data_IF_451343604214
#
_entry.id   IF_451343604214
#
_cell.length_a   1.000
_cell.length_b   1.000
_cell.length_c   1.000
_cell.angle_alpha   90.00
_cell.angle_beta   90.00
_cell.angle_gamma   90.00
#
_symmetry.space_group_name_H-M   'P 1'
#
loop_
_entity.id
_entity.type
_entity.pdbx_description
1 polymer ?
#
# COMPACT_ATOMS: atom_id res chain seq x y z
N UNK A 1 66.39 41.86 -11.78
CA UNK A 1 65.01 41.87 -12.85
C UNK A 1 64.53 40.55 -12.73
N UNK A 2 63.94 40.37 -11.45
CA UNK A 2 63.12 39.23 -11.02
C UNK A 2 61.68 39.84 -10.37
N UNK A 3 61.41 40.33 -10.06
CA UNK A 3 60.14 41.21 -9.07
C UNK A 3 58.79 41.72 -10.69
N UNK A 4 59.22 41.93 -11.58
CA UNK A 4 58.34 42.17 -12.71
C UNK A 4 57.52 40.83 -12.90
N UNK A 5 58.06 39.87 -13.41
CA UNK A 5 57.51 38.67 -13.82
C UNK A 5 56.24 37.86 -12.87
N UNK A 6 57.25 37.99 -11.59
CA UNK A 6 55.85 37.64 -10.85
C UNK A 6 55.09 38.31 -10.60
N UNK A 7 55.31 39.47 -10.50
CA UNK A 7 53.70 40.59 -10.56
C UNK A 7 52.55 39.82 -11.58
N UNK A 8 53.41 39.61 -13.55
CA UNK A 8 52.56 39.57 -14.68
C UNK A 8 51.67 38.30 -14.54
N UNK A 9 52.58 36.81 -13.94
CA UNK A 9 52.00 36.10 -13.54
C UNK A 9 50.85 35.58 -12.50
N UNK A 10 50.95 36.42 -11.35
CA UNK A 10 49.83 36.30 -10.36
C UNK A 10 48.55 37.56 -10.92
N UNK A 11 48.93 38.21 -11.22
CA UNK A 11 47.94 38.82 -12.48
C UNK A 11 46.99 38.19 -13.26
N UNK A 12 48.21 37.26 -14.52
CA UNK A 12 47.54 36.20 -15.24
C UNK A 12 46.55 35.29 -14.70
N UNK A 13 46.85 34.74 -13.33
CA UNK A 13 46.27 33.44 -13.14
C UNK A 13 45.22 34.07 -12.34
N UNK A 14 44.86 35.28 -11.46
CA UNK A 14 43.49 35.94 -11.04
C UNK A 14 42.86 36.52 -12.01
N UNK A 15 43.39 36.57 -13.11
CA UNK A 15 42.60 37.02 -14.23
C UNK A 15 41.82 35.63 -14.59
N UNK A 16 42.76 34.47 -14.92
CA UNK A 16 42.28 33.43 -15.52
C UNK A 16 41.07 33.15 -14.48
N UNK A 17 41.76 32.66 -13.40
CA UNK A 17 40.54 32.83 -12.09
C UNK A 17 39.03 32.97 -11.98
N UNK A 18 39.42 34.56 -11.89
CA UNK A 18 38.00 35.35 -12.23
C UNK A 18 37.23 34.70 -13.72
N UNK A 19 37.95 34.85 -15.02
CA UNK A 19 37.15 34.25 -16.05
C UNK A 19 36.27 32.56 -15.81
N UNK A 20 37.30 32.06 -14.82
CA UNK A 20 36.55 30.16 -14.75
C UNK A 20 35.55 30.61 -13.79
N UNK A 21 35.57 31.56 -12.67
CA UNK A 21 34.33 31.46 -11.91
C UNK A 21 33.39 32.15 -12.21
N UNK A 22 33.17 33.24 -13.39
CA UNK A 22 32.71 33.55 -14.32
C UNK A 22 31.61 32.55 -15.06
N UNK A 23 32.53 31.49 -15.72
CA UNK A 23 31.97 30.27 -16.50
C UNK A 23 30.96 29.79 -15.58
N UNK A 24 31.80 29.14 -14.38
CA UNK A 24 31.17 28.57 -13.31
C UNK A 24 29.59 29.43 -13.15
N UNK A 25 29.34 30.66 -12.38
CA UNK A 25 28.70 31.39 -12.13
C UNK A 25 27.51 31.31 -13.40
N UNK A 26 27.90 31.28 -15.10
CA UNK A 26 27.19 31.38 -15.79
C UNK A 26 26.36 29.88 -15.93
N UNK A 27 27.01 28.82 -16.07
CA UNK A 27 26.65 27.84 -15.90
C UNK A 27 25.32 27.16 -14.95
N UNK A 28 25.75 27.76 -13.87
CA UNK A 28 25.11 27.45 -12.52
C UNK A 28 24.08 28.04 -12.64
N UNK A 29 23.72 29.41 -13.35
CA UNK A 29 22.56 30.71 -13.28
C UNK A 29 21.92 29.53 -14.43
N UNK A 30 22.30 29.69 -15.39
CA UNK A 30 21.78 28.61 -16.87
C UNK A 30 20.95 27.29 -16.19
N UNK A 31 21.59 26.40 -15.17
CA UNK A 31 21.03 25.35 -14.84
C UNK A 31 19.67 25.69 -13.74
N UNK A 32 20.27 26.43 -12.93
CA UNK A 32 18.90 26.57 -12.14
C UNK A 32 17.94 27.26 -13.07
N UNK A 33 18.37 28.65 -13.40
CA UNK A 33 16.89 29.29 -13.96
C UNK A 33 16.49 28.55 -15.32
N UNK A 34 16.98 27.36 -15.81
CA UNK A 34 16.24 26.27 -16.54
C UNK A 34 15.67 25.43 -16.02
N UNK A 35 16.17 25.11 -14.98
CA UNK A 35 15.26 23.86 -14.14
C UNK A 35 13.82 24.72 -13.50
N UNK A 36 13.77 26.36 -12.98
CA UNK A 36 13.21 26.60 -12.46
C UNK A 36 12.34 26.97 -13.53
N UNK A 37 12.69 27.65 -14.90
CA UNK A 37 11.62 28.04 -15.47
C UNK A 37 11.02 26.37 -16.61
N UNK A 38 11.40 25.56 -16.82
CA UNK A 38 11.07 24.58 -17.10
C UNK A 38 9.93 24.05 -15.95
N UNK A 39 10.12 24.12 -14.28
CA UNK A 39 9.36 23.72 -13.39
C UNK A 39 8.01 24.60 -13.54
N UNK A 40 8.23 25.70 -13.58
CA UNK A 40 6.88 26.87 -13.57
C UNK A 40 6.29 26.32 -14.85
N UNK A 41 6.26 26.31 -16.11
CA UNK A 41 5.86 25.52 -17.41
C UNK A 41 5.15 24.47 -17.21
N UNK A 42 5.90 23.12 -16.70
CA UNK A 42 5.49 21.76 -16.63
C UNK A 42 4.70 21.88 -15.56
N UNK A 43 4.73 22.11 -14.20
CA UNK A 43 3.89 22.04 -13.06
C UNK A 43 2.36 22.71 -14.13
N UNK A 44 1.66 23.65 -14.25
CA UNK A 44 0.47 23.45 -14.53
C UNK A 44 0.18 22.68 -15.49
N UNK A 45 0.54 22.07 -16.02
CA UNK A 45 0.52 20.90 -17.80
C UNK A 45 0.17 19.65 -17.07
N UNK A 46 1.13 19.32 -15.94
CA UNK A 46 1.13 17.93 -15.16
C UNK A 46 0.13 18.41 -14.39
N UNK A 47 0.04 19.67 -13.34
CA UNK A 47 -1.50 19.30 -12.36
C UNK A 47 -2.76 19.86 -13.52
N UNK A 48 -2.88 19.88 -14.33
CA UNK A 48 -4.11 19.65 -15.61
C UNK A 48 -4.63 18.49 -15.90
N UNK A 49 -3.28 17.89 -16.65
CA UNK A 49 -2.81 16.49 -16.93
C UNK A 49 -3.59 15.28 -15.40
N UNK A 50 -2.91 15.78 -14.32
CA UNK A 50 -3.06 14.99 -13.41
C UNK A 50 -5.13 15.41 -12.97
N UNK A 51 -5.42 16.71 -12.62
CA UNK A 51 -6.61 16.54 -12.53
C UNK A 51 -7.60 16.31 -13.69
N UNK A 52 -7.26 16.52 -14.69
CA UNK A 52 -8.42 15.68 -15.60
C UNK A 52 -8.26 14.12 -15.73
N UNK A 53 -7.69 13.59 -15.51
CA UNK A 53 -7.31 11.92 -15.14
C UNK A 53 -8.02 11.57 -14.09
N UNK A 54 -7.87 12.35 -13.47
CA UNK A 54 -8.65 12.39 -11.33
C UNK A 54 -10.05 12.35 -12.11
N UNK A 55 -10.38 13.33 -13.11
CA UNK A 55 -11.92 13.68 -12.86
C UNK A 55 -12.41 12.71 -13.81
N UNK A 56 -11.60 12.43 -14.93
CA UNK A 56 -11.96 11.82 -15.67
C UNK A 56 -12.31 10.06 -15.80
N UNK A 57 -11.41 9.40 -14.78
CA UNK A 57 -10.63 7.62 -14.64
C UNK A 57 -11.74 7.82 -12.74
N UNK A 58 -12.21 8.57 -12.20
CA UNK A 58 -12.99 8.68 -10.80
C UNK A 58 -11.66 8.97 -9.74
N UNK A 59 -11.50 9.03 -8.71
CA UNK A 59 -10.66 8.45 -7.50
C UNK A 59 -10.91 7.54 -7.10
N UNK A 60 -12.01 6.87 -7.65
CA UNK A 60 -12.00 4.73 -7.56
C UNK A 60 -11.17 3.98 -8.16
N UNK A 61 -9.91 3.99 -9.45
CA UNK A 61 -9.74 3.79 -10.00
C UNK A 61 -8.13 3.53 -9.72
N UNK A 62 -7.56 5.13 -9.35
CA UNK A 62 -6.29 5.02 -9.54
C UNK A 62 -6.21 4.41 -7.86
N UNK A 63 -6.86 4.92 -7.12
CA UNK A 63 -6.32 4.82 -5.62
C UNK A 63 -6.61 3.61 -5.54
N UNK A 64 -7.62 2.39 -6.42
CA UNK A 64 -7.30 1.08 -6.49
C UNK A 64 -5.84 0.26 -6.67
N UNK A 65 -5.47 1.06 -7.83
CA UNK A 65 -4.39 0.42 -8.19
C UNK A 65 -3.35 0.77 -7.07
N UNK A 66 -3.01 1.74 -6.77
CA UNK A 66 -2.41 2.05 -5.46
C UNK A 66 -2.39 1.65 -4.37
N UNK A 67 -3.36 1.54 -4.35
CA UNK A 67 -3.93 0.12 -2.60
C UNK A 67 -3.78 -1.11 -3.34
N UNK A 68 -3.92 -1.82 -4.27
CA UNK A 68 -2.97 -2.84 -5.05
C UNK A 68 -1.69 -2.65 -4.83
N UNK A 69 -0.45 -1.89 -5.15
CA UNK A 69 0.70 -2.41 -5.05
C UNK A 69 1.01 -1.95 -3.65
N UNK A 70 0.24 -0.86 -2.69
CA UNK A 70 0.32 -1.39 -1.21
C UNK A 70 0.12 -2.36 -0.69
N UNK A 71 -1.13 -3.16 -1.16
CA UNK A 71 -1.24 -4.41 -0.37
C UNK A 71 -0.61 -5.96 -0.87
N UNK A 72 0.44 -5.51 -1.91
CA UNK A 72 1.23 -6.93 -2.84
C UNK A 72 2.04 -6.83 -1.40
N UNK A 73 2.86 -6.57 -0.17
CA UNK A 73 3.34 -6.44 0.19
C UNK A 73 2.84 -7.04 1.68
N UNK A 74 1.63 -7.61 1.48
CA UNK A 74 1.17 -8.09 2.67
C UNK A 74 1.36 -9.93 1.75
N UNK A 75 1.93 -10.79 2.84
CA UNK A 75 1.77 -12.19 2.75
C UNK A 75 0.52 -12.86 2.85
N UNK A 76 -0.37 -12.66 2.11
CA UNK A 76 -1.46 -13.37 2.01
C UNK A 76 -2.19 -13.76 0.67
N UNK A 77 -2.91 -15.46 0.69
CA UNK A 77 -3.21 -15.58 -0.42
C UNK A 77 -4.86 -14.71 -0.79
N UNK A 78 -4.72 -14.07 -1.77
CA UNK A 78 -5.68 -13.26 -2.11
C UNK A 78 -6.22 -14.05 -2.85
N UNK A 79 -7.76 -14.10 -2.25
CA UNK A 79 -8.88 -14.79 -3.20
C UNK A 79 -9.94 -13.45 -3.62
N UNK A 80 -10.28 -13.98 -4.74
CA UNK A 80 -11.49 -12.68 -5.60
C UNK A 80 -12.61 -12.83 -4.92
N UNK A 81 -13.45 -12.01 -4.27
CA UNK A 81 -14.97 -12.14 -4.33
C UNK A 81 -15.58 -10.37 -5.40
N UNK A 82 -16.39 -11.04 -6.53
CA UNK A 82 -16.72 -10.09 -7.53
C UNK A 82 -16.27 -9.07 -7.65
N UNK A 83 -14.62 -9.38 -8.04
CA UNK A 83 -13.55 -8.41 -8.00
C UNK A 83 -12.85 -7.56 -7.19
N UNK A 84 -13.41 -7.65 -6.08
CA UNK A 84 -12.72 -7.26 -4.70
C UNK A 84 -11.70 -8.54 -4.34
N UNK A 85 -10.30 -8.09 -4.25
CA UNK A 85 -9.52 -8.93 -3.55
C UNK A 85 -9.65 -9.09 -2.01
N UNK A 86 -9.72 -10.15 -1.19
CA UNK A 86 -9.97 -10.78 -0.34
C UNK A 86 -8.63 -11.28 0.79
N UNK A 87 -7.66 -10.57 1.23
CA UNK A 87 -6.28 -11.36 1.98
C UNK A 87 -6.94 -12.55 2.73
N UNK A 88 -6.69 -13.64 2.71
CA UNK A 88 -6.65 -14.40 3.79
C UNK A 88 -5.06 -15.41 3.72
N UNK A 89 -5.25 -15.28 5.24
CA UNK A 89 -3.52 -16.59 5.71
C UNK A 89 -3.82 -17.38 6.45
N UNK A 90 -3.27 -18.28 6.08
CA UNK A 90 -3.33 -19.44 7.15
C UNK A 90 -2.13 -19.01 8.70
N UNK A 91 -2.48 -19.26 9.55
CA UNK A 91 -1.75 -19.09 10.73
C UNK A 91 -2.25 -19.96 11.99
N UNK A 92 -0.97 -20.62 12.86
CA UNK A 92 -1.57 -21.05 13.99
C UNK A 92 -2.96 -22.15 13.81
N UNK A 93 -3.07 -22.82 12.82
CA UNK A 93 -4.02 -23.51 12.55
C UNK A 93 -5.61 -23.02 12.01
N UNK A 94 -5.64 -21.68 12.22
CA UNK A 94 -6.71 -20.92 11.59
C UNK A 94 -6.39 -20.14 10.56
N UNK A 95 -7.70 -20.19 9.93
CA UNK A 95 -7.92 -19.03 8.71
C UNK A 95 -8.21 -17.59 9.45
N UNK A 96 -7.16 -16.79 8.33
CA UNK A 96 -7.02 -15.45 9.43
C UNK A 96 -7.59 -14.37 7.94
N UNK A 97 -8.13 -13.44 8.35
CA UNK A 97 -8.94 -12.51 7.07
C UNK A 97 -8.57 -11.48 7.41
N UNK A 98 -7.93 -10.65 6.62
CA UNK A 98 -7.64 -9.05 6.69
C UNK A 98 -9.25 -8.07 6.79
N UNK A 99 -9.27 -7.61 7.70
CA UNK A 99 -10.66 -7.05 8.30
C UNK A 99 -11.28 -6.19 7.65
N UNK A 100 -10.17 -5.20 6.90
CA UNK A 100 -10.38 -4.13 6.14
C UNK A 100 -10.94 -4.37 4.98
N UNK A 101 -10.44 -5.90 3.70
CA UNK A 101 -10.95 -6.35 2.75
C UNK A 101 -12.67 -6.71 3.24
N UNK A 102 -13.01 -7.30 4.00
CA UNK A 102 -14.36 -7.39 4.40
C UNK A 102 -15.44 -6.27 4.44
N UNK A 103 -14.74 -5.50 5.39
CA UNK A 103 -15.33 -3.36 5.38
C UNK A 103 -15.57 -3.25 4.28
N UNK A 104 -14.49 -3.39 3.54
CA UNK A 104 -14.48 -2.33 1.65
C UNK A 104 -15.52 -3.20 1.02
N UNK A 105 -15.52 -4.32 1.00
CA UNK A 105 -16.65 -5.26 -0.15
C UNK A 105 -18.50 -4.49 0.70
N UNK A 106 -18.18 -4.68 2.25
CA UNK A 106 -19.48 -4.39 3.03
C UNK A 106 -20.06 -3.23 2.77
N UNK A 107 -19.28 -2.44 2.16
CA UNK A 107 -19.07 -0.42 2.37
C UNK A 107 -19.24 -0.12 3.42
N UNK A 108 -18.76 -1.18 4.81
CA UNK A 108 -18.65 -0.58 5.97
C UNK A 108 -17.87 0.37 6.55
N UNK A 109 -18.71 1.61 7.14
CA UNK A 109 -17.45 2.85 7.66
C UNK A 109 -16.90 1.83 8.63
N UNK A 110 -15.51 1.91 8.98
CA UNK A 110 -14.89 1.46 9.69
C UNK A 110 -14.52 2.62 10.76
N UNK A 111 -14.79 2.16 11.98
CA UNK A 111 -14.42 3.05 13.21
C UNK A 111 -13.68 2.40 13.72
N UNK A 112 -12.46 3.43 14.57
CA UNK A 112 -11.86 3.19 15.81
C UNK A 112 -12.60 2.39 17.03
N UNK A 113 -13.88 2.76 17.39
CA UNK A 113 -14.77 2.25 18.41
C UNK A 113 -15.81 1.10 18.01
N UNK A 114 -15.94 0.98 16.87
CA UNK A 114 -16.05 -0.31 16.29
C UNK A 114 -15.42 -1.42 16.56
N UNK A 115 -13.80 -1.23 15.64
CA UNK A 115 -12.91 -2.03 16.09
C UNK A 115 -12.62 -2.30 17.53
N UNK A 116 -12.48 -1.78 18.45
CA UNK A 116 -12.04 -2.04 19.74
C UNK A 116 -13.27 -2.44 20.41
N UNK A 117 -14.65 -2.36 19.62
CA UNK A 117 -15.53 -3.37 20.48
C UNK A 117 -15.62 -4.62 19.69
N UNK A 118 -15.09 -4.62 18.42
CA UNK A 118 -15.03 -5.95 18.05
C UNK A 118 -14.01 -6.86 18.81
N UNK A 119 -12.78 -6.24 18.97
CA UNK A 119 -11.58 -7.07 19.56
C UNK A 119 -12.18 -7.28 21.33
N UNK A 120 -12.75 -6.44 21.98
CA UNK A 120 -13.61 -6.91 22.99
C UNK A 120 -14.51 -8.11 22.88
N UNK A 121 -15.88 -7.80 22.19
CA UNK A 121 -16.25 -8.88 22.09
C UNK A 121 -15.80 -10.87 21.03
N UNK A 122 -14.36 -10.93 20.37
CA UNK A 122 -14.07 -11.74 19.63
C UNK A 122 -13.36 -12.34 20.88
N UNK A 123 -11.97 -11.20 21.20
CA UNK A 123 -11.03 -11.72 22.35
C UNK A 123 -10.52 -11.89 21.21
N UNK A 124 -8.87 -12.30 21.58
CA UNK A 124 -7.54 -11.90 20.83
C UNK A 124 -7.16 -13.16 19.73
N UNK A 125 -7.65 -14.25 20.39
CA UNK A 125 -8.20 -15.09 19.29
C UNK A 125 -9.00 -15.03 17.92
N UNK A 126 -9.82 -13.91 18.14
CA UNK A 126 -11.20 -14.08 17.17
C UNK A 126 -11.03 -12.61 16.13
N UNK A 127 -10.79 -11.99 16.75
CA UNK A 127 -10.13 -10.14 16.61
C UNK A 127 -9.44 -9.43 16.91
N UNK A 128 -7.93 -9.36 16.16
CA UNK A 128 -7.12 -8.85 16.65
C UNK A 128 -6.20 -8.23 15.71
N UNK A 129 -5.07 -7.30 16.27
CA UNK A 129 -4.46 -6.27 15.54
C UNK A 129 -2.81 -7.04 15.53
N UNK A 130 -2.29 -7.45 14.37
CA UNK A 130 -0.79 -7.75 14.00
C UNK A 130 0.28 -6.49 14.57
N UNK A 131 1.22 -6.98 14.56
CA UNK A 131 2.45 -6.24 14.67
C UNK A 131 2.74 -4.73 13.40
N UNK A 132 1.94 -5.32 12.52
CA UNK A 132 1.88 -4.26 11.35
C UNK A 132 1.28 -2.99 11.60
N UNK A 133 -0.10 -3.44 12.44
CA UNK A 133 -1.24 -2.76 12.75
C UNK A 133 -2.48 -3.01 12.19
N UNK A 134 -2.44 -3.96 11.49
CA UNK A 134 -3.94 -4.40 10.53
C UNK A 134 -4.41 -5.29 11.78
N UNK A 135 -5.70 -5.42 11.59
CA UNK A 135 -6.72 -6.31 12.05
C UNK A 135 -7.09 -7.24 11.31
N UNK A 136 -6.96 -8.39 12.09
CA UNK A 136 -8.09 -9.82 11.00
C UNK A 136 -8.45 -10.37 11.98
N UNK A 137 -9.83 -11.01 11.25
CA UNK A 137 -10.72 -11.98 11.81
C UNK A 137 -10.43 -13.13 11.68
N UNK A 138 -10.45 -13.87 13.15
CA UNK A 138 -10.35 -15.64 12.71
C UNK A 138 -11.21 -16.08 12.00
N UNK A 139 -11.41 -17.17 11.72
CA UNK A 139 -12.51 -18.24 11.01
C UNK A 139 -13.86 -18.18 11.82
N UNK A 140 -13.96 -18.48 13.09
CA UNK A 140 -15.31 -18.49 13.61
C UNK A 140 -15.79 -16.95 13.84
N UNK A 141 -14.83 -15.94 14.20
CA UNK A 141 -15.58 -14.87 14.24
C UNK A 141 -15.90 -14.02 12.81
N UNK A 142 -15.21 -14.47 12.07
CA UNK A 142 -15.72 -13.64 10.68
C UNK A 142 -17.31 -14.39 10.67
N UNK A 143 -17.40 -15.80 10.45
CA UNK A 143 -18.75 -16.76 10.06
C UNK A 143 -19.55 -15.78 11.11
N UNK A 144 -19.23 -15.90 12.60
CA UNK A 144 -20.22 -15.45 13.50
C UNK A 144 -20.54 -13.81 13.23
N UNK A 145 -19.48 -13.06 13.12
CA UNK A 145 -20.18 -11.39 12.62
C UNK A 145 -20.84 -11.14 11.21
N UNK A 146 -20.79 -12.28 10.76
CA UNK A 146 -21.43 -12.08 8.53
C UNK A 146 -22.71 -12.53 9.47
N UNK A 147 -22.57 -14.03 9.96
CA UNK A 147 -24.24 -14.22 10.40
C UNK A 147 -25.06 -12.95 11.65
N UNK A 148 -24.67 -12.51 11.93
CA UNK A 148 -25.41 -11.56 13.20
C UNK A 148 -25.51 -10.72 11.79
N UNK A 149 -24.92 -10.14 11.30
CA UNK A 149 -24.93 -9.37 10.42
C UNK A 149 -26.28 -9.29 9.03
N UNK A 150 -26.02 -10.47 8.61
CA UNK A 150 -26.98 -11.03 7.54
C UNK A 150 -28.19 -11.29 8.16
N UNK A 151 -28.44 -11.03 9.57
CA UNK A 151 -29.85 -11.13 10.28
C UNK A 151 -30.77 -9.82 9.56
N UNK A 152 -29.67 -8.59 9.37
CA UNK A 152 -30.61 -7.17 9.05
C UNK A 152 -31.02 -7.29 7.47
N UNK A 153 -30.99 -8.36 7.01
CA UNK A 153 -31.54 -8.35 5.74
C UNK A 153 -30.64 -7.79 4.27
N UNK A 154 -29.23 -8.31 4.40
CA UNK A 154 -28.12 -7.73 3.57
C UNK A 154 -28.07 -9.15 2.90
N UNK A 155 -28.59 -9.17 1.74
CA UNK A 155 -28.22 -10.12 1.14
C UNK A 155 -26.81 -10.02 0.22
N UNK A 156 -25.98 -9.19 0.90
CA UNK A 156 -24.52 -9.07 0.08
C UNK A 156 -23.71 -9.77 1.41
N UNK A 157 -23.60 -9.22 2.72
CA UNK A 157 -23.59 -9.70 3.60
C UNK A 157 -23.78 -11.91 3.57
N UNK A 158 -25.17 -11.90 3.47
CA UNK A 158 -25.45 -13.41 3.26
C UNK A 158 -24.39 -14.12 2.83
N UNK A 159 -23.85 -13.29 1.01
CA UNK A 159 -23.70 -14.20 0.21
C UNK A 159 -21.96 -14.15 0.63
N UNK A 160 -21.34 -13.40 1.39
CA UNK A 160 -20.17 -13.27 1.52
C UNK A 160 -19.90 -14.10 2.35
N UNK A 161 -21.05 -14.18 3.61
CA UNK A 161 -20.65 -15.69 4.34
C UNK A 161 -20.77 -17.16 3.77
N UNK A 162 -21.51 -17.13 2.70
CA UNK A 162 -21.86 -18.30 2.43
C UNK A 162 -20.43 -18.57 1.27
N UNK A 163 -19.64 -17.57 0.87
CA UNK A 163 -18.24 -17.71 -0.13
C UNK A 163 -17.07 -17.98 1.18
N UNK A 164 -17.08 -17.12 2.13
CA UNK A 164 -16.17 -17.94 2.88
C UNK A 164 -16.27 -19.41 3.58
N UNK A 165 -17.64 -19.75 3.86
CA UNK A 165 -17.70 -20.85 5.10
C UNK A 165 -17.62 -22.32 3.32
N UNK A 166 -18.02 -21.91 2.55
CA UNK A 166 -18.09 -22.86 1.53
C UNK A 166 -16.99 -23.03 0.42
N UNK A 167 -16.83 -21.73 0.20
CA UNK A 167 -15.17 -21.69 -0.77
C UNK A 167 -13.91 -20.60 -0.17
N UNK A 168 -13.72 -20.72 0.50
CA UNK A 168 -12.47 -20.02 1.02
C UNK A 168 -11.69 -21.03 2.32
N UNK A 169 -12.63 -21.43 3.37
CA UNK A 169 -11.67 -21.85 4.30
C UNK A 169 -11.93 -23.56 4.14
N UNK A 170 -12.37 -24.06 3.86
CA UNK A 170 -12.94 -25.35 3.51
C UNK A 170 -11.68 -25.87 2.59
N UNK A 171 -10.81 -25.29 1.09
CA UNK A 171 -9.70 -25.68 0.63
C UNK A 171 -8.58 -24.92 1.00
N UNK A 172 -8.66 -23.87 1.79
CA UNK A 172 -7.42 -23.84 2.74
C UNK A 172 -7.21 -24.88 3.79
N UNK A 173 -8.15 -24.86 4.46
CA UNK A 173 -7.80 -26.00 5.63
C UNK A 173 -7.35 -27.26 4.90
N UNK A 174 -8.02 -27.93 3.94
CA UNK A 174 -7.24 -29.07 2.95
C UNK A 174 -6.04 -28.92 2.53
N UNK A 175 -5.61 -27.45 2.11
CA UNK A 175 -4.54 -27.44 1.70
C UNK A 175 -2.81 -27.10 2.96
N UNK A 176 -3.68 -26.65 3.97
CA UNK A 176 -2.85 -26.41 5.16
C UNK A 176 -2.53 -28.06 5.35
N UNK A 177 -3.62 -28.70 6.00
CA UNK A 177 -3.70 -30.33 6.25
C UNK A 177 -2.71 -31.32 5.59
N UNK A 178 -2.58 -31.15 3.79
CA UNK A 178 -1.96 -31.61 2.93
C UNK A 178 -0.54 -31.12 3.18
N UNK A 179 0.05 -30.15 3.75
CA UNK A 179 0.89 -29.55 3.87
C UNK A 179 1.76 -29.83 5.32
N UNK A 180 0.93 -29.78 6.45
CA UNK A 180 1.75 -30.56 7.74
C UNK A 180 1.76 -32.01 7.71
N UNK A 181 0.98 -32.63 6.78
CA UNK A 181 1.10 -34.11 6.91
C UNK A 181 2.44 -34.03 5.69
N UNK A 182 2.30 -33.57 5.17
CA UNK A 182 3.83 -32.95 4.36
C UNK A 182 5.36 -33.38 4.71
N UNK A 183 4.78 -32.17 5.77
CA UNK A 183 6.28 -31.87 6.64
C UNK A 183 6.54 -32.79 7.42
N UNK A 184 5.22 -34.20 8.32
CA UNK A 184 5.78 -35.11 8.75
C UNK A 184 6.30 -36.24 8.09
N UNK A 185 6.36 -36.14 6.71
CA UNK A 185 6.29 -37.46 5.84
C UNK A 185 8.05 -37.33 5.39
N UNK A 186 8.62 -35.77 5.45
CA UNK A 186 9.55 -35.24 5.47
C UNK A 186 10.76 -35.66 6.50
N UNK A 187 10.52 -35.69 8.00
CA UNK A 187 10.93 -35.82 9.23
C UNK A 187 11.17 -37.34 9.49
N UNK A 188 10.37 -38.27 8.76
CA UNK A 188 10.78 -39.92 8.79
C UNK A 188 11.48 -40.29 7.44
#
# INVERSE_FOLDING_TARGET
MSFDEDARKKALVNWLLGIAAFIALYAYARFFFGWLIGFVVITPIIGVAVSVFVVKHGAGGAFRWLKRMALSDQQGIHHAFHDHPVCVRWQDGDCQTLAADVFDILRHQTDATLLRRLALHYGENGFFKDWRGHWWFGESALLDWLHRRSQSLDYQTLRLHRWFAKEVFPPMRKKAELRGEKLLIIED
#
